data_IF_583911379852
#
_entry.id   IF_583911379852
#
_cell.length_a   1.000
_cell.length_b   1.000
_cell.length_c   1.000
_cell.angle_alpha   90.00
_cell.angle_beta   90.00
_cell.angle_gamma   90.00
#
_symmetry.space_group_name_H-M   'P 1'
#
loop_
_entity.id
_entity.type
_entity.pdbx_description
1 polymer ?
#
# COMPACT_ATOMS: atom_id res chain seq x y z
N UNK A 1 7.54 -22.81 -15.67
CA UNK A 1 6.59 -23.40 -14.64
C UNK A 1 5.93 -22.03 -14.06
N UNK A 2 4.71 -22.45 -13.89
CA UNK A 2 3.96 -21.78 -13.18
C UNK A 2 3.62 -21.80 -11.81
N UNK A 3 4.35 -20.50 -11.16
CA UNK A 3 4.61 -20.07 -9.52
C UNK A 3 3.61 -19.55 -9.21
N UNK A 4 3.16 -19.58 -8.14
CA UNK A 4 1.32 -19.33 -7.16
C UNK A 4 1.83 -19.20 -5.80
N UNK A 5 1.78 -17.61 -5.11
CA UNK A 5 2.13 -17.87 -4.08
C UNK A 5 0.71 -17.43 -3.37
N UNK A 6 0.55 -17.94 -2.59
CA UNK A 6 -0.88 -18.44 -1.62
C UNK A 6 -0.67 -17.05 -0.34
N UNK A 7 -1.62 -16.55 -0.39
CA UNK A 7 -1.58 -15.86 1.00
C UNK A 7 -2.55 -16.16 1.88
N UNK A 8 -2.41 -16.80 3.42
CA UNK A 8 -3.17 -17.38 4.56
C UNK A 8 -3.02 -16.68 5.40
N UNK A 9 -4.25 -16.49 5.91
CA UNK A 9 -4.18 -15.80 7.59
C UNK A 9 -4.27 -16.40 8.92
N UNK A 10 -5.02 -18.28 8.54
CA UNK A 10 -4.94 -19.12 9.59
C UNK A 10 -3.63 -20.39 9.26
N UNK A 11 -3.08 -20.39 10.63
CA UNK A 11 -2.01 -21.53 10.20
C UNK A 11 -2.59 -23.05 9.88
N UNK A 12 -3.62 -23.13 10.11
CA UNK A 12 -4.19 -24.48 9.49
C UNK A 12 -3.96 -24.94 8.23
N UNK A 13 -3.94 -23.57 7.52
CA UNK A 13 -4.30 -23.71 6.10
C UNK A 13 -3.24 -24.21 5.21
N UNK A 14 -1.89 -24.05 6.20
CA UNK A 14 -0.76 -24.84 5.60
C UNK A 14 -0.68 -26.75 5.81
N UNK A 15 -1.40 -26.87 6.87
CA UNK A 15 -1.30 -28.36 6.88
C UNK A 15 -2.26 -28.94 5.79
N UNK A 16 -3.05 -28.10 5.28
CA UNK A 16 -4.11 -28.63 4.51
C UNK A 16 -3.01 -28.61 3.23
N UNK A 17 -2.32 -27.75 2.78
CA UNK A 17 -1.56 -27.53 1.27
C UNK A 17 -0.77 -28.53 1.28
N UNK A 18 0.49 -28.71 2.37
CA UNK A 18 0.99 -29.80 2.37
C UNK A 18 0.40 -31.02 2.24
N UNK A 19 -0.52 -31.62 2.80
CA UNK A 19 -1.30 -32.81 2.03
C UNK A 19 -2.48 -32.57 0.69
N UNK A 20 -2.26 -31.64 -0.05
CA UNK A 20 -2.65 -31.15 -1.20
C UNK A 20 -1.35 -31.41 -2.16
N UNK A 21 0.05 -30.99 -1.66
CA UNK A 21 1.04 -31.01 -2.32
C UNK A 21 1.89 -32.54 -3.11
N UNK A 22 1.34 -33.50 -1.98
CA UNK A 22 1.65 -34.77 -2.42
C UNK A 22 1.07 -35.34 -3.39
N UNK A 23 -0.30 -35.38 -3.74
CA UNK A 23 -1.14 -35.92 -4.64
C UNK A 23 -0.86 -34.91 -6.08
N UNK A 24 -0.45 -33.48 -5.89
CA UNK A 24 -0.44 -32.88 -7.04
C UNK A 24 0.78 -32.65 -7.84
N UNK A 25 1.81 -33.13 -6.49
CA UNK A 25 3.78 -33.10 -6.86
C UNK A 25 3.79 -31.48 -7.32
N UNK A 26 3.62 -30.09 -6.68
CA UNK A 26 4.33 -29.17 -6.15
C UNK A 26 4.94 -29.12 -5.24
N UNK A 27 6.77 -28.37 -5.72
CA UNK A 27 6.92 -28.03 -3.95
C UNK A 27 6.66 -26.84 -3.27
N UNK A 28 6.26 -26.78 -1.77
CA UNK A 28 6.32 -26.03 -1.44
C UNK A 28 7.46 -25.48 -0.91
N UNK A 29 7.41 -24.22 -1.15
CA UNK A 29 8.84 -23.23 -0.64
C UNK A 29 8.28 -22.16 0.36
N UNK A 30 9.02 -22.43 1.35
CA UNK A 30 8.58 -21.82 2.48
C UNK A 30 9.48 -20.76 2.63
N UNK A 31 9.28 -19.46 1.65
CA UNK A 31 9.85 -18.13 2.10
C UNK A 31 9.64 -17.21 3.00
N UNK A 32 10.57 -17.54 3.91
CA UNK A 32 10.74 -16.69 4.86
C UNK A 32 11.30 -15.17 4.66
N UNK A 33 11.57 -14.94 3.80
CA UNK A 33 11.80 -13.62 3.21
C UNK A 33 11.14 -12.30 2.86
N UNK A 34 11.66 -11.36 4.32
CA UNK A 34 10.88 -10.27 4.41
C UNK A 34 11.28 -9.48 2.44
N UNK A 35 12.17 -10.13 1.66
CA UNK A 35 13.03 -10.00 0.76
C UNK A 35 11.59 -10.43 -0.29
N UNK A 36 10.78 -11.20 0.06
CA UNK A 36 9.94 -11.58 -0.96
C UNK A 36 8.73 -10.30 -1.00
N UNK A 37 8.15 -10.26 -0.23
CA UNK A 37 7.59 -9.01 0.41
C UNK A 37 8.06 -7.72 -0.57
N UNK A 38 9.14 -7.31 -0.41
CA UNK A 38 10.13 -6.37 -1.25
C UNK A 38 10.15 -6.62 -2.60
N UNK A 39 9.98 -7.85 -3.31
CA UNK A 39 10.30 -7.63 -4.82
C UNK A 39 8.64 -7.90 -5.30
N UNK A 40 7.89 -8.63 -4.64
CA UNK A 40 6.30 -7.89 -5.25
C UNK A 40 5.71 -6.33 -4.94
N UNK A 41 6.81 -6.10 -3.66
CA UNK A 41 6.68 -4.26 -3.98
C UNK A 41 7.75 -3.14 -4.68
N UNK A 42 8.44 -4.37 -5.42
CA UNK A 42 9.28 -3.60 -6.20
C UNK A 42 9.09 -3.80 -7.86
N UNK A 43 8.08 -4.36 -7.90
CA UNK A 43 7.20 -4.62 -8.84
C UNK A 43 6.31 -3.24 -9.39
N UNK A 44 6.43 -2.66 -7.98
CA UNK A 44 5.55 -1.07 -8.47
C UNK A 44 7.34 -0.23 -7.71
N UNK A 45 7.05 1.18 -8.42
CA UNK A 45 8.56 2.02 -8.15
C UNK A 45 8.14 2.40 -6.27
N UNK A 46 8.12 1.72 -5.35
CA UNK A 46 8.44 1.88 -4.06
C UNK A 46 9.57 2.04 -2.91
N UNK A 47 10.51 2.66 -3.78
CA UNK A 47 11.92 3.51 -2.85
C UNK A 47 11.14 3.86 -1.16
N UNK A 48 11.47 3.16 -0.36
CA UNK A 48 11.70 3.43 1.09
C UNK A 48 10.34 4.70 1.55
N UNK A 49 9.48 4.22 0.94
CA UNK A 49 7.97 4.76 1.47
C UNK A 49 8.22 4.61 3.68
N UNK A 50 8.88 5.62 4.26
CA UNK A 50 8.55 5.39 5.43
C UNK A 50 7.58 5.46 5.94
N UNK A 51 7.06 5.01 6.82
CA UNK A 51 5.65 4.62 6.87
C UNK A 51 5.26 5.55 8.11
N UNK A 52 4.82 6.73 8.48
CA UNK A 52 4.49 8.12 9.46
C UNK A 52 2.87 8.06 9.87
N UNK A 53 3.21 8.05 11.05
CA UNK A 53 1.69 7.88 11.67
C UNK A 53 1.33 8.95 12.47
N UNK A 54 0.08 9.84 12.34
CA UNK A 54 -0.56 10.54 13.27
C UNK A 54 -1.80 10.43 13.88
N UNK A 55 -1.51 10.48 15.07
CA UNK A 55 -2.71 10.00 16.19
C UNK A 55 -3.06 8.51 15.53
N UNK A 56 -2.07 7.68 15.78
CA UNK A 56 -2.91 6.36 15.25
C UNK A 56 -2.98 5.93 14.32
N UNK A 57 -3.65 6.81 13.06
CA UNK A 57 -3.45 6.89 11.39
C UNK A 57 -2.59 6.30 10.97
N UNK A 58 -2.47 5.64 9.67
CA UNK A 58 -1.35 5.50 9.19
C UNK A 58 -1.53 6.02 7.87
N UNK A 59 -0.44 6.88 7.12
CA UNK A 59 -0.50 8.15 6.50
C UNK A 59 0.22 6.97 5.03
N UNK A 60 -0.24 6.88 4.03
CA UNK A 60 0.34 6.57 2.92
C UNK A 60 0.89 7.55 2.53
N UNK A 61 2.21 7.96 1.73
CA UNK A 61 2.24 9.39 0.68
C UNK A 61 1.74 8.91 -0.50
N UNK A 62 0.75 9.70 -0.92
CA UNK A 62 0.22 9.99 -2.45
C UNK A 62 1.80 9.47 -3.22
N UNK A 63 1.13 8.90 -4.35
CA UNK A 63 1.72 8.99 -6.00
C UNK A 63 1.62 10.46 -6.46
N UNK A 64 3.02 10.68 -6.68
CA UNK A 64 3.35 12.08 -7.63
C UNK A 64 2.95 11.88 -8.75
N UNK A 65 3.15 11.25 -9.67
CA UNK A 65 2.45 10.66 -10.80
C UNK A 65 1.34 11.09 -11.66
N UNK A 66 -0.10 10.82 -9.89
CA UNK A 66 -1.19 10.79 -10.30
C UNK A 66 -1.77 11.94 -10.79
N UNK A 67 -2.38 11.58 -11.68
CA UNK A 67 -3.28 12.75 -12.22
C UNK A 67 -4.83 13.35 -11.10
N UNK A 68 -4.49 14.48 -10.49
CA UNK A 68 -5.55 14.62 -9.81
C UNK A 68 -6.43 15.72 -9.87
N UNK A 69 -6.24 16.34 -11.82
CA UNK A 69 -7.02 16.81 -12.01
C UNK A 69 -8.54 17.44 -12.40
N UNK A 70 -8.90 15.83 -12.15
CA UNK A 70 -10.53 16.02 -11.79
C UNK A 70 -11.05 15.70 -10.77
N UNK A 71 -10.37 14.87 -9.87
CA UNK A 71 -10.75 15.28 -8.30
C UNK A 71 -10.51 16.73 -7.86
N UNK A 72 -9.61 17.59 -8.30
CA UNK A 72 -9.43 18.94 -7.96
C UNK A 72 -11.19 19.65 -8.58
N UNK A 73 -11.31 19.41 -9.60
CA UNK A 73 -12.78 19.70 -10.50
C UNK A 73 -13.81 19.57 -9.12
N UNK A 74 -14.06 17.92 -8.73
CA UNK A 74 -15.29 17.58 -7.94
C UNK A 74 -14.87 18.05 -6.02
N UNK A 75 -13.87 18.24 -5.91
CA UNK A 75 -13.74 18.48 -4.44
C UNK A 75 -13.43 19.83 -4.13
N UNK A 76 -12.52 20.57 -5.10
CA UNK A 76 -12.54 22.21 -4.83
C UNK A 76 -13.64 22.82 -5.46
N UNK A 77 -14.15 22.77 -6.64
CA UNK A 77 -15.20 23.21 -7.08
C UNK A 77 -14.81 24.93 -7.51
N UNK A 78 -14.18 25.46 -7.16
CA UNK A 78 -13.64 26.75 -6.31
C UNK A 78 -12.23 26.61 -7.42
N UNK A 79 -11.40 27.66 -7.73
CA UNK A 79 -9.95 27.38 -7.69
C UNK A 79 -9.63 27.96 -6.35
N UNK A 80 -9.56 27.55 -5.07
CA UNK A 80 -9.35 27.49 -4.22
C UNK A 80 -8.29 26.83 -3.75
N UNK A 81 -6.83 27.63 -3.53
CA UNK A 81 -5.46 26.99 -3.09
C UNK A 81 -5.66 26.43 -1.47
N UNK A 82 -5.47 25.27 -0.88
CA UNK A 82 -5.88 25.20 0.21
C UNK A 82 -4.38 25.82 1.62
N UNK A 83 -3.65 26.20 0.50
CA UNK A 83 -2.17 27.04 1.24
C UNK A 83 -3.06 28.07 1.84
N UNK A 84 -3.23 29.34 0.91
CA UNK A 84 -4.31 30.35 0.89
C UNK A 84 -5.18 30.44 1.92
N UNK A 85 -5.84 29.28 1.94
CA UNK A 85 -7.37 29.02 3.32
C UNK A 85 -6.07 29.71 4.52
N UNK A 86 -4.87 28.50 4.47
CA UNK A 86 -4.46 27.87 5.72
C UNK A 86 -4.13 29.41 6.29
N UNK A 87 -3.32 30.34 5.28
CA UNK A 87 -2.68 31.68 5.61
C UNK A 87 -3.68 32.73 6.00
N UNK A 88 -5.15 32.48 5.20
CA UNK A 88 -5.96 33.53 5.65
C UNK A 88 -6.78 33.36 6.79
N UNK A 89 -7.05 31.95 7.46
CA UNK A 89 -7.81 31.68 8.63
C UNK A 89 -7.18 31.75 9.91
N UNK A 90 -5.51 31.55 9.80
CA UNK A 90 -4.72 31.28 10.63
C UNK A 90 -4.20 32.81 10.61
N UNK A 91 -4.37 34.12 10.02
CA UNK A 91 -4.25 35.54 10.45
C UNK A 91 -4.73 35.35 12.05
N UNK A 92 -4.57 35.86 12.75
CA UNK A 92 -4.80 36.33 14.27
C UNK A 92 -5.48 37.90 13.62
N UNK A 93 -6.58 38.54 13.94
CA UNK A 93 -7.30 39.84 13.97
C UNK A 93 -6.52 40.12 14.84
N UNK A 94 -5.30 41.76 14.54
CA UNK A 94 -5.01 42.59 15.45
C UNK A 94 -6.30 43.29 16.26
#
# INVERSE_FOLDING_TARGET
MPEVVIRYEKPETLKVLEALAEPLAFEINFSSDEKLLEEISASSDQKSRKEYFINGVTIVPGDPAADITELRKVFSGKNIDAKKLREEAWRRPK
#
